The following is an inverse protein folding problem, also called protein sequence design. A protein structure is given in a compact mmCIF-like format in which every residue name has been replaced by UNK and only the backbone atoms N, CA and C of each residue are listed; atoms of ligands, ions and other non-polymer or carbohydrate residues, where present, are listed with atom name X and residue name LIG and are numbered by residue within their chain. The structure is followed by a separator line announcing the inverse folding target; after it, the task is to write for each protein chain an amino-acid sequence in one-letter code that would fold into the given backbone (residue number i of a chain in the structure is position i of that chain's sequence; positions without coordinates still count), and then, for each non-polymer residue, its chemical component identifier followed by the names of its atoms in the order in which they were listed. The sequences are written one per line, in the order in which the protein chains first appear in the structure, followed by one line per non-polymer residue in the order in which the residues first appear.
data_IF_900439531657
#
_entry.id   IF_900439531657
#
_cell.length_a   1.000
_cell.length_b   1.000
_cell.length_c   1.000
_cell.angle_alpha   90.00
_cell.angle_beta   90.00
_cell.angle_gamma   90.00
#
_symmetry.space_group_name_H-M   'P 1'
#
loop_
_entity.id
_entity.type
_entity.pdbx_description
1 polymer ?
#
# COMPACT_ATOMS: atom_id res chain seq x y z
N UNK A 1 10.96 41.13 41.44
CA UNK A 1 10.98 39.40 41.44
C UNK A 1 10.17 39.14 40.31
N UNK A 2 10.40 38.33 40.10
CA UNK A 2 10.01 37.50 38.45
C UNK A 2 9.43 36.57 39.23
N UNK A 3 7.81 36.07 39.01
CA UNK A 3 7.09 34.62 38.91
C UNK A 3 7.15 34.14 38.53
N UNK A 4 7.90 33.35 37.61
CA UNK A 4 7.89 31.60 36.84
C UNK A 4 7.00 30.74 37.09
N UNK A 5 5.88 31.18 36.77
CA UNK A 5 4.77 30.08 36.72
C UNK A 5 5.54 28.66 36.45
N UNK A 6 5.36 27.48 37.08
CA UNK A 6 5.84 26.01 36.80
C UNK A 6 3.99 25.86 36.10
N UNK A 7 4.02 25.55 35.24
CA UNK A 7 2.99 24.94 35.09
C UNK A 7 3.47 24.12 33.71
N UNK A 8 4.88 23.90 33.14
CA UNK A 8 4.81 23.18 31.78
C UNK A 8 4.99 21.79 32.28
N UNK A 9 4.94 20.81 33.45
CA UNK A 9 5.07 19.39 33.79
C UNK A 9 3.48 18.80 33.94
N UNK A 10 2.18 19.05 32.94
CA UNK A 10 1.49 18.34 32.48
C UNK A 10 1.38 17.91 31.19
N UNK A 11 1.50 16.58 30.48
CA UNK A 11 1.38 16.48 29.60
C UNK A 11 0.11 17.09 28.74
N UNK A 12 -0.12 17.98 27.89
CA UNK A 12 -1.34 18.16 26.89
C UNK A 12 -2.36 16.88 27.08
N UNK A 13 -3.40 16.90 27.68
CA UNK A 13 -4.18 15.78 27.22
C UNK A 13 -4.95 16.47 26.35
N UNK A 14 -4.01 15.20 25.02
CA UNK A 14 -5.01 15.62 23.71
C UNK A 14 -6.30 15.55 23.60
N UNK A 15 -7.73 16.59 23.28
CA UNK A 15 -8.82 16.33 23.85
C UNK A 15 -9.34 15.20 22.62
N UNK A 16 -10.16 14.31 23.65
CA UNK A 16 -10.84 13.62 23.25
C UNK A 16 -11.59 13.53 21.52
N UNK A 17 -11.86 14.56 21.30
CA UNK A 17 -12.39 15.46 19.80
C UNK A 17 -11.49 15.01 18.86
N UNK A 18 -10.18 15.22 19.14
CA UNK A 18 -9.11 14.60 18.06
C UNK A 18 -8.38 13.32 18.21
N UNK A 19 -9.15 12.35 18.54
CA UNK A 19 -9.12 10.63 18.74
C UNK A 19 -10.22 9.86 17.81
N UNK A 20 -10.39 10.43 16.35
CA UNK A 20 -11.22 9.65 15.54
C UNK A 20 -10.95 8.90 15.70
N UNK A 21 -12.05 7.51 16.13
CA UNK A 21 -12.27 6.05 15.92
C UNK A 21 -12.32 5.32 14.78
N UNK A 22 -11.48 4.17 14.68
CA UNK A 22 -11.54 3.48 13.44
C UNK A 22 -13.33 2.71 13.66
N UNK A 23 -13.96 3.03 12.47
CA UNK A 23 -15.51 2.98 12.25
C UNK A 23 -14.83 1.10 11.78
N UNK A 24 -15.09 0.53 12.53
CA UNK A 24 -15.32 -1.07 11.70
C UNK A 24 -16.19 -1.68 10.64
N UNK A 25 -17.23 -0.62 10.38
CA UNK A 25 -18.45 -0.91 9.42
C UNK A 25 -17.64 -0.46 8.01
N UNK A 26 -16.68 0.47 8.25
CA UNK A 26 -16.15 0.74 6.53
C UNK A 26 -15.00 -0.31 6.41
N UNK A 27 -14.45 -0.76 7.09
CA UNK A 27 -13.51 -2.17 6.30
C UNK A 27 -14.29 -3.32 6.23
N UNK A 28 -15.33 -3.66 6.73
CA UNK A 28 -16.37 -4.20 6.47
C UNK A 28 -17.23 -4.13 5.17
N UNK A 29 -17.92 -2.95 5.03
CA UNK A 29 -17.97 -1.82 3.78
C UNK A 29 -16.84 -2.58 2.69
N UNK A 30 -16.25 -2.18 2.62
CA UNK A 30 -14.85 -2.39 1.92
C UNK A 30 -14.56 -4.02 1.37
N UNK A 31 -14.78 -4.61 2.48
CA UNK A 31 -14.66 -6.20 1.89
C UNK A 31 -16.08 -6.77 1.59
N UNK A 32 -17.04 -6.07 1.84
CA UNK A 32 -18.41 -6.57 1.49
C UNK A 32 -18.67 -6.05 -0.27
N UNK A 33 -17.91 -5.01 -0.32
CA UNK A 33 -17.70 -4.21 -2.27
C UNK A 33 -17.09 -5.30 -2.60
N UNK A 34 -15.59 -5.71 -2.45
CA UNK A 34 -14.46 -6.18 -3.30
C UNK A 34 -15.10 -8.04 -3.07
N UNK A 35 -15.84 -8.13 -2.44
CA UNK A 35 -16.08 -10.35 -2.49
C UNK A 35 -17.67 -9.61 -3.46
N UNK A 36 -18.44 -8.99 -3.18
CA UNK A 36 -19.53 -8.98 -4.26
C UNK A 36 -19.34 -8.82 -5.55
N UNK A 37 -18.22 -7.77 -5.69
CA UNK A 37 -17.33 -7.86 -7.26
C UNK A 37 -16.88 -8.80 -7.60
N UNK A 38 -16.43 -9.74 -6.99
CA UNK A 38 -15.67 -11.16 -7.03
C UNK A 38 -16.82 -12.38 -7.84
N UNK A 39 -17.72 -11.83 -7.12
CA UNK A 39 -19.06 -13.31 -6.99
C UNK A 39 -19.64 -13.19 -8.38
N UNK A 40 -19.83 -11.15 -8.49
CA UNK A 40 -19.92 -11.04 -9.86
C UNK A 40 -19.94 -11.28 -10.97
N UNK A 41 -18.22 -11.36 -10.75
CA UNK A 41 -17.26 -11.92 -11.81
C UNK A 41 -17.90 -12.73 -12.60
N UNK A 42 -18.01 -13.96 -11.32
CA UNK A 42 -17.74 -15.41 -11.55
C UNK A 42 -19.37 -15.72 -12.01
N UNK A 43 -20.67 -15.27 -11.30
CA UNK A 43 -22.10 -14.95 -11.52
C UNK A 43 -22.42 -14.28 -13.01
N UNK A 44 -21.39 -13.55 -13.48
CA UNK A 44 -21.75 -12.79 -14.74
C UNK A 44 -20.98 -13.30 -15.53
N UNK A 45 -19.98 -13.49 -15.78
CA UNK A 45 -19.06 -14.11 -16.87
C UNK A 45 -18.14 -15.34 -16.71
N UNK A 46 -19.23 -16.33 -17.08
CA UNK A 46 -18.65 -17.79 -16.87
C UNK A 46 -16.99 -17.81 -17.11
N UNK A 47 -16.50 -17.29 -18.93
CA UNK A 47 -16.25 -16.96 -19.44
C UNK A 47 -14.93 -15.89 -18.86
N UNK A 48 -13.85 -16.02 -18.45
CA UNK A 48 -12.67 -15.02 -17.42
C UNK A 48 -12.45 -13.66 -18.85
N UNK A 49 -12.51 -14.08 -20.16
CA UNK A 49 -11.68 -12.92 -20.81
C UNK A 49 -13.02 -11.86 -20.99
N UNK A 50 -13.86 -12.60 -21.32
CA UNK A 50 -15.45 -11.37 -21.20
C UNK A 50 -15.34 -10.52 -20.53
N UNK A 51 -14.98 -10.39 -18.90
CA UNK A 51 -15.11 -9.50 -18.09
C UNK A 51 -13.47 -8.57 -18.15
N UNK A 52 -12.91 -8.66 -18.58
CA UNK A 52 -11.35 -8.14 -18.56
C UNK A 52 -11.52 -7.15 -18.94
N UNK A 53 -12.45 -5.73 -19.86
CA UNK A 53 -12.36 -4.57 -19.76
C UNK A 53 -12.94 -3.96 -18.40
N UNK A 54 -13.71 -4.99 -17.80
CA UNK A 54 -14.44 -4.06 -16.50
C UNK A 54 -13.76 -4.45 -15.33
N UNK A 55 -12.39 -5.48 -15.15
CA UNK A 55 -11.56 -5.47 -14.55
C UNK A 55 -10.27 -4.29 -14.59
N UNK A 56 -10.13 -4.28 -15.44
CA UNK A 56 -8.68 -3.15 -15.80
C UNK A 56 -9.60 -1.73 -15.55
N UNK A 57 -10.92 -1.59 -15.72
CA UNK A 57 -11.38 -0.08 -15.70
C UNK A 57 -11.99 0.05 -13.59
N UNK A 58 -11.60 -1.25 -12.95
CA UNK A 58 -11.76 -1.35 -11.48
C UNK A 58 -10.75 -1.04 -10.99
N UNK A 59 -9.57 -1.98 -11.83
CA UNK A 59 -8.04 -1.56 -11.77
C UNK A 59 -7.62 -0.48 -11.87
N UNK A 60 -7.72 0.68 -12.64
CA UNK A 60 -7.21 1.82 -12.80
C UNK A 60 -8.13 2.72 -12.12
N UNK A 61 -9.28 2.45 -11.43
CA UNK A 61 -9.99 3.48 -10.79
C UNK A 61 -9.61 3.49 -9.23
N UNK A 62 -9.36 2.41 -8.81
CA UNK A 62 -8.74 2.10 -7.21
C UNK A 62 -7.49 3.14 -6.53
N UNK A 63 -6.64 2.66 -7.71
CA UNK A 63 -5.19 3.70 -7.51
C UNK A 63 -4.96 5.16 -7.43
N UNK A 64 -6.28 5.55 -9.34
CA UNK A 64 -7.01 6.64 -9.02
C UNK A 64 -7.55 7.75 -8.09
N UNK A 65 -8.40 6.94 -6.94
CA UNK A 65 -9.25 7.55 -5.90
C UNK A 65 -8.03 7.49 -4.71
N UNK A 66 -7.39 6.55 -4.58
CA UNK A 66 -6.31 6.68 -3.65
C UNK A 66 -5.51 7.80 -3.78
N UNK A 67 -4.85 7.76 -5.25
CA UNK A 67 -4.20 8.95 -5.72
C UNK A 67 -4.72 10.34 -5.03
N UNK A 68 -5.91 10.58 -5.53
CA UNK A 68 -6.57 11.65 -5.65
C UNK A 68 -6.86 12.21 -4.00
N UNK A 69 -7.30 11.41 -3.25
CA UNK A 69 -7.56 11.51 -1.45
C UNK A 69 -5.91 11.74 -1.08
N UNK A 70 -5.25 11.34 -1.35
CA UNK A 70 -3.91 11.47 -1.35
C UNK A 70 -3.35 12.94 -1.40
N UNK A 71 -3.32 13.78 -2.48
CA UNK A 71 -3.34 15.13 -2.58
C UNK A 71 -4.28 15.57 -1.68
N UNK A 72 -5.22 15.54 -1.52
CA UNK A 72 -6.60 15.68 -0.65
C UNK A 72 -5.84 16.13 0.68
N UNK A 73 -4.89 15.48 1.51
CA UNK A 73 -4.11 15.07 2.27
C UNK A 73 -3.02 15.92 1.98
N UNK A 74 -2.51 16.42 1.11
CA UNK A 74 -1.19 16.86 1.03
C UNK A 74 -1.72 18.67 0.75
N UNK A 75 -2.55 18.51 0.26
CA UNK A 75 -3.08 20.06 0.29
C UNK A 75 -3.64 20.76 2.03
N UNK A 76 -4.16 19.48 2.32
CA UNK A 76 -4.28 20.19 3.82
C UNK A 76 -2.67 20.61 5.09
N UNK A 77 -1.80 19.72 4.12
CA UNK A 77 -0.66 19.53 5.03
C UNK A 77 0.45 20.33 4.28
N UNK A 78 0.12 21.57 3.36
CA UNK A 78 0.26 22.54 3.10
C UNK A 78 1.54 23.23 3.48
N UNK A 79 2.69 23.25 3.49
CA UNK A 79 3.75 24.42 3.96
C UNK A 79 4.39 23.58 5.40
N UNK A 80 3.51 22.57 5.38
CA UNK A 80 4.33 21.64 6.62
C UNK A 80 5.40 21.04 6.71
N UNK A 81 6.37 21.08 7.65
CA UNK A 81 7.67 20.76 7.54
C UNK A 81 7.98 19.29 6.84
N UNK A 82 6.80 18.48 7.38
CA UNK A 82 7.38 17.18 6.86
C UNK A 82 6.31 16.40 6.00
N UNK A 83 4.61 16.42 6.98
CA UNK A 83 3.47 15.71 6.33
C UNK A 83 2.75 16.24 4.84
N UNK A 84 3.44 17.57 4.71
CA UNK A 84 2.78 17.86 3.45
C UNK A 84 4.09 17.42 2.66
N UNK A 85 5.21 17.03 2.49
CA UNK A 85 6.17 16.37 1.65
C UNK A 85 5.93 14.48 1.50
N UNK A 86 6.00 14.53 2.90
CA UNK A 86 5.44 12.92 2.86
C UNK A 86 4.25 12.48 2.02
N UNK A 87 3.22 13.39 2.53
CA UNK A 87 2.10 12.72 1.48
C UNK A 87 2.33 12.97 0.11
N UNK A 88 3.00 13.96 -0.53
CA UNK A 88 3.06 14.37 -1.67
C UNK A 88 3.67 13.13 -2.10
N UNK A 89 4.93 12.50 -1.64
CA UNK A 89 5.63 11.06 -2.18
C UNK A 89 4.76 10.15 -2.54
N UNK A 90 3.87 10.02 -0.91
CA UNK A 90 2.67 8.77 -1.19
C UNK A 90 1.75 9.00 -2.59
N UNK A 91 1.12 9.82 -2.53
CA UNK A 91 0.53 10.66 -3.58
C UNK A 91 1.11 9.99 -5.20
N UNK A 92 2.21 10.76 -5.31
CA UNK A 92 2.93 10.49 -6.31
C UNK A 92 3.49 8.90 -6.38
N UNK A 93 3.57 8.08 -6.08
CA UNK A 93 3.69 6.39 -5.38
C UNK A 93 2.45 6.07 -6.50
N UNK A 94 0.97 6.57 -5.50
CA UNK A 94 -0.20 5.92 -5.92
C UNK A 94 -0.38 6.29 -7.05
N UNK A 95 -0.13 7.65 -7.85
CA UNK A 95 -0.79 8.02 -8.92
C UNK A 95 0.27 7.44 -10.06
N UNK A 96 1.51 6.57 -10.05
CA UNK A 96 2.33 5.86 -10.91
C UNK A 96 1.67 4.58 -10.81
N UNK A 97 1.00 3.83 -9.67
CA UNK A 97 0.15 2.93 -9.86
C UNK A 97 -0.85 3.18 -10.59
N UNK A 98 -1.54 3.90 -10.40
CA UNK A 98 -3.09 4.17 -11.82
C UNK A 98 -2.42 4.47 -12.64
N UNK A 99 -0.97 5.24 -13.13
CA UNK A 99 -0.47 4.84 -14.74
C UNK A 99 -0.10 4.00 -15.29
N UNK A 100 0.52 3.10 -14.37
CA UNK A 100 1.07 1.83 -14.77
C UNK A 100 -0.05 0.95 -15.58
N UNK A 101 -1.55 0.87 -14.61
CA UNK A 101 -2.84 -0.05 -14.87
C UNK A 101 -2.93 0.37 -15.86
N UNK A 102 -3.29 1.86 -16.32
CA UNK A 102 -3.68 2.49 -17.31
C UNK A 102 -3.08 2.05 -18.83
N UNK A 103 -1.82 1.63 -18.82
CA UNK A 103 -0.88 1.53 -19.76
C UNK A 103 -1.14 0.23 -19.75
N UNK A 104 -1.05 -0.61 -18.97
CA UNK A 104 -1.54 -1.94 -18.91
C UNK A 104 -2.30 -2.09 -19.66
N UNK A 105 -3.78 -1.66 -19.15
CA UNK A 105 -4.81 -1.69 -19.96
C UNK A 105 -5.20 -1.62 -20.89
N UNK A 106 -4.42 -0.34 -21.84
CA UNK A 106 -4.51 -0.27 -22.87
C UNK A 106 -3.50 -0.93 -24.35
N UNK A 107 -2.10 -1.76 -23.35
CA UNK A 107 -1.64 -2.13 -24.24
C UNK A 107 -2.26 -3.91 -24.28
N UNK A 108 -2.90 -4.23 -23.23
CA UNK A 108 -3.84 -5.54 -23.55
C UNK A 108 -5.34 -5.45 -24.33
N UNK A 109 -5.56 -4.28 -24.42
CA UNK A 109 -6.81 -3.87 -25.56
C UNK A 109 -6.28 -4.04 -26.85
N UNK A 110 -4.91 -3.70 -27.14
CA UNK A 110 -4.70 -2.77 -28.32
C UNK A 110 -3.63 -4.91 -28.58
N UNK A 111 -3.71 -5.97 -27.78
CA UNK A 111 -3.07 -7.13 -28.05
C UNK A 111 -1.42 -6.61 -27.81
N UNK A 112 -1.02 -5.67 -27.62
CA UNK A 112 0.44 -5.51 -27.37
C UNK A 112 0.66 -6.56 -25.71
N UNK A 113 2.19 -7.07 -26.37
CA UNK A 113 2.57 -8.26 -25.21
C UNK A 113 2.38 -6.98 -24.13
N UNK A 114 2.26 -7.57 -22.62
CA UNK A 114 1.80 -7.11 -21.58
C UNK A 114 3.15 -7.82 -20.39
N UNK A 115 4.42 -8.25 -20.94
CA UNK A 115 5.37 -8.42 -20.66
C UNK A 115 5.96 -7.36 -20.30
N UNK A 116 7.26 -7.76 -19.35
CA UNK A 116 8.32 -6.23 -19.03
C UNK A 116 8.24 -5.42 -19.94
N UNK A 117 7.51 -3.99 -19.54
CA UNK A 117 7.49 -3.20 -20.52
C UNK A 117 7.17 -1.51 -19.44
N UNK A 118 6.49 -0.69 -20.44
CA UNK A 118 6.28 0.27 -19.83
C UNK A 118 5.69 0.89 -18.50
N UNK A 119 4.69 -0.27 -18.38
CA UNK A 119 4.13 -0.06 -17.01
C UNK A 119 4.45 -0.74 -15.89
N UNK A 120 5.70 -1.86 -16.53
CA UNK A 120 6.50 -1.99 -14.94
C UNK A 120 7.26 -1.09 -14.54
N UNK A 121 7.87 0.10 -15.10
CA UNK A 121 8.47 1.10 -14.95
C UNK A 121 7.44 2.01 -13.81
N UNK A 122 6.28 1.92 -14.18
CA UNK A 122 5.70 2.73 -13.50
C UNK A 122 4.95 1.98 -12.00
N UNK A 123 4.88 1.08 -12.13
CA UNK A 123 5.19 -0.28 -10.95
C UNK A 123 5.98 -0.39 -10.26
N UNK A 124 6.96 -0.08 -10.68
CA UNK A 124 8.81 0.05 -9.71
C UNK A 124 8.65 1.59 -9.08
N UNK A 125 8.40 2.47 -9.61
CA UNK A 125 8.52 3.76 -9.49
C UNK A 125 7.62 3.87 -7.65
N UNK A 126 6.75 3.34 -8.16
CA UNK A 126 5.91 3.46 -6.57
C UNK A 126 6.41 3.22 -5.67
N UNK A 127 7.42 1.94 -5.45
CA UNK A 127 8.02 1.83 -4.47
C UNK A 127 9.09 2.50 -3.78
N UNK A 128 9.99 3.26 -4.32
CA UNK A 128 10.69 4.17 -3.61
C UNK A 128 10.43 5.42 -3.15
N UNK A 129 9.00 5.49 -3.97
CA UNK A 129 8.44 6.78 -3.35
C UNK A 129 7.17 6.69 -2.06
N UNK A 130 6.69 5.41 -2.00
CA UNK A 130 6.29 5.07 -0.88
C UNK A 130 7.29 4.67 0.23
N UNK A 131 8.18 4.15 -0.01
CA UNK A 131 9.65 4.21 1.00
C UNK A 131 9.87 5.62 1.28
N UNK A 132 10.66 6.82 0.53
CA UNK A 132 10.49 7.77 1.07
C UNK A 132 9.54 8.57 1.61
N UNK A 133 8.05 8.31 1.58
CA UNK A 133 6.81 8.35 2.67
C UNK A 133 7.13 8.22 3.99
N UNK A 134 7.35 6.90 4.12
CA UNK A 134 7.95 6.17 5.17
C UNK A 134 8.87 6.85 6.25
N UNK A 135 10.18 6.70 5.06
CA UNK A 135 11.61 7.45 5.49
C UNK A 135 11.32 8.88 6.17
N UNK A 136 10.32 9.82 5.51
CA UNK A 136 9.98 11.45 6.03
C UNK A 136 9.53 11.16 7.16
N UNK A 137 8.52 9.94 7.27
CA UNK A 137 7.51 10.49 8.41
C UNK A 137 8.33 9.94 9.67
N UNK A 138 8.84 8.97 9.43
CA UNK A 138 9.65 8.09 10.88
C UNK A 138 10.24 9.00 11.29
N UNK A 139 11.37 9.13 10.30
CA UNK A 139 12.42 9.89 10.73
C UNK A 139 12.20 11.18 11.79
N UNK A 140 11.20 12.04 11.36
CA UNK A 140 11.17 13.53 11.80
C UNK A 140 10.41 12.96 13.34
N UNK A 141 9.80 12.04 13.79
CA UNK A 141 9.79 11.39 15.17
C UNK A 141 11.04 11.18 15.93
N UNK A 142 12.35 10.76 15.06
CA UNK A 142 13.84 10.47 15.97
C UNK A 142 13.41 9.65 16.93
N UNK A 143 12.47 8.30 16.42
CA UNK A 143 11.95 7.62 17.38
C UNK A 143 13.10 6.36 18.46
N UNK A 144 12.74 6.27 19.59
CA UNK A 144 14.24 5.25 20.12
C UNK A 144 13.66 4.12 19.54
N UNK A 145 14.50 3.36 18.57
CA UNK A 145 14.30 2.21 18.62
C UNK A 145 14.98 1.14 18.57
N UNK A 146 14.40 -0.04 19.47
CA UNK A 146 14.75 -1.10 20.69
C UNK A 146 16.04 -1.95 19.62
N UNK A 147 16.54 -3.23 20.35
CA UNK A 147 17.39 -3.82 19.21
C UNK A 147 16.38 -4.87 18.95
N UNK A 148 15.22 -5.44 19.16
CA UNK A 148 14.45 -6.58 18.99
C UNK A 148 13.93 -5.75 17.75
N UNK A 149 13.26 -4.38 17.66
CA UNK A 149 12.65 -3.67 16.62
C UNK A 149 13.72 -3.68 15.26
N UNK A 150 14.53 -3.60 15.43
CA UNK A 150 15.60 -3.23 14.26
C UNK A 150 16.00 -4.87 13.75
N UNK A 151 15.79 -5.85 14.80
CA UNK A 151 15.70 -7.17 14.49
C UNK A 151 14.58 -7.71 13.26
N UNK A 152 13.42 -7.07 13.93
CA UNK A 152 12.44 -7.34 13.20
C UNK A 152 12.49 -6.45 11.73
N UNK A 153 12.60 -5.85 11.27
CA UNK A 153 12.65 -4.48 10.54
C UNK A 153 13.23 -5.43 9.15
N UNK A 154 14.22 -6.09 9.91
CA UNK A 154 15.24 -6.88 8.54
C UNK A 154 14.77 -8.21 8.60
N UNK A 155 14.43 -8.85 9.15
CA UNK A 155 13.69 -10.52 9.75
C UNK A 155 12.47 -10.70 8.82
N UNK A 156 11.92 -9.66 8.91
CA UNK A 156 10.76 -9.77 7.76
C UNK A 156 10.79 -10.07 6.45
N UNK A 157 11.33 -9.04 5.64
CA UNK A 157 11.88 -8.97 4.11
C UNK A 157 12.80 -10.15 4.21
N UNK A 158 13.73 -10.42 4.92
CA UNK A 158 14.46 -11.20 4.76
C UNK A 158 13.56 -12.84 4.59
N UNK A 159 12.62 -13.14 5.15
CA UNK A 159 12.15 -14.14 5.56
C UNK A 159 10.94 -14.51 4.25
N UNK A 160 10.41 -13.04 3.56
CA UNK A 160 9.77 -13.29 2.70
C UNK A 160 9.86 -13.65 1.37
N UNK A 161 11.42 -12.84 1.58
CA UNK A 161 12.17 -13.15 0.25
C UNK A 161 12.59 -14.61 0.10
N UNK A 162 13.21 -14.86 1.21
CA UNK A 162 13.64 -16.80 1.44
C UNK A 162 12.94 -17.56 0.90
N UNK A 163 11.62 -17.01 1.37
CA UNK A 163 10.66 -18.02 1.13
C UNK A 163 9.80 -18.23 -0.20
N UNK A 164 9.64 -16.50 -1.10
CA UNK A 164 9.75 -16.34 -2.38
C UNK A 164 10.51 -17.31 -3.48
N UNK A 165 11.72 -16.77 -3.11
CA UNK A 165 12.85 -17.25 -3.66
C UNK A 165 12.88 -18.98 -3.69
N UNK A 166 12.77 -19.32 -2.83
CA UNK A 166 13.04 -21.02 -2.63
C UNK A 166 11.53 -21.34 -3.15
N UNK A 167 10.58 -21.23 -3.64
CA UNK A 167 9.28 -21.39 -4.21
C UNK A 167 9.56 -21.22 -5.54
N UNK A 168 10.04 -19.97 -5.87
CA UNK A 168 9.77 -19.87 -7.40
C UNK A 168 11.06 -20.72 -7.80
N UNK A 169 11.74 -20.73 -7.44
CA UNK A 169 13.55 -21.34 -7.81
C UNK A 169 13.40 -23.12 -7.94
N UNK A 170 12.40 -23.43 -7.35
CA UNK A 170 11.94 -24.79 -7.54
C UNK A 170 11.09 -25.26 -9.01
N UNK A 171 10.51 -24.19 -9.43
CA UNK A 171 9.75 -23.96 -10.75
C UNK A 171 10.48 -23.58 -11.85
N UNK A 172 11.11 -22.45 -11.99
CA UNK A 172 12.00 -22.28 -12.61
C UNK A 172 13.25 -23.04 -12.94
N UNK A 173 14.01 -23.21 -11.90
CA UNK A 173 14.86 -24.69 -12.28
C UNK A 173 16.44 -23.91 -12.04
N UNK A 174 16.23 -22.69 -12.52
CA UNK A 174 17.76 -21.70 -12.70
C UNK A 174 16.81 -20.12 -12.10
N UNK A 175 17.84 -19.42 -12.17
CA UNK A 175 17.85 -17.99 -11.64
C UNK A 175 17.46 -16.89 -12.79
N UNK A 176 16.27 -17.25 -14.14
CA UNK A 176 16.38 -16.87 -15.05
C UNK A 176 15.66 -15.11 -15.10
N UNK A 177 15.42 -14.35 -16.60
CA UNK A 177 14.76 -12.65 -15.88
C UNK A 177 13.66 -12.75 -15.14
N UNK A 178 12.86 -13.51 -15.73
CA UNK A 178 11.05 -13.46 -14.76
C UNK A 178 11.47 -13.71 -13.52
N UNK A 179 12.50 -14.91 -13.11
CA UNK A 179 12.50 -15.00 -10.93
C UNK A 179 12.89 -14.02 -10.50
N UNK A 180 14.44 -12.89 -11.23
CA UNK A 180 14.79 -11.81 -11.21
C UNK A 180 13.56 -10.07 -11.37
N UNK A 181 12.83 -10.33 -11.83
CA UNK A 181 11.76 -9.47 -11.49
C UNK A 181 10.50 -9.45 -10.81
N UNK A 182 10.24 -10.88 -10.65
CA UNK A 182 9.01 -11.34 -9.72
C UNK A 182 9.75 -10.92 -8.13
N UNK A 183 10.97 -10.98 -7.92
CA UNK A 183 12.20 -11.42 -6.82
C UNK A 183 12.09 -9.69 -6.23
N UNK A 184 12.50 -8.78 -7.99
CA UNK A 184 12.39 -7.28 -7.11
C UNK A 184 11.06 -6.89 -6.49
N UNK A 185 10.41 -7.19 -6.93
CA UNK A 185 8.63 -6.81 -6.69
C UNK A 185 8.75 -7.28 -4.96
N UNK A 186 9.01 -8.46 -4.67
CA UNK A 186 8.42 -9.50 -3.52
C UNK A 186 9.97 -8.92 -1.99
N UNK A 187 11.01 -8.08 -2.73
CA UNK A 187 12.17 -7.44 -2.49
C UNK A 187 11.08 -5.87 -1.83
N UNK A 188 10.90 -5.34 -2.77
CA UNK A 188 10.36 -3.53 -2.50
C UNK A 188 9.14 -3.79 -1.55
N UNK A 189 8.47 -4.94 -1.92
CA UNK A 189 6.67 -5.03 -1.13
C UNK A 189 7.32 -5.11 0.26
N UNK A 190 8.49 -6.26 0.44
CA UNK A 190 8.74 -6.77 2.08
C UNK A 190 9.16 -5.62 2.65
N UNK A 191 9.73 -5.23 1.99
CA UNK A 191 10.85 -3.37 2.62
C UNK A 191 9.98 -2.46 3.33
N UNK A 192 8.74 -2.47 2.35
CA UNK A 192 7.51 -1.51 2.65
C UNK A 192 6.79 -1.51 3.59
N UNK A 193 6.41 -3.35 3.80
CA UNK A 193 5.08 -3.22 4.80
C UNK A 193 6.21 -3.49 5.72
N UNK A 194 7.31 -4.02 6.34
CA UNK A 194 7.93 -4.00 7.16
C UNK A 194 9.12 -2.58 7.72
N UNK A 195 8.43 -1.31 6.93
CA UNK A 195 9.24 0.18 7.33
C UNK A 195 7.29 0.75 7.85
N UNK A 196 6.23 -0.08 7.08
CA UNK A 196 5.05 0.79 7.67
C UNK A 196 4.99 -0.23 8.93
N UNK A 197 4.71 -1.16 8.90
CA UNK A 197 5.17 -1.93 10.19
C UNK A 197 5.47 -0.94 11.80
N UNK A 198 6.56 -0.29 11.10
CA UNK A 198 7.96 0.42 12.07
C UNK A 198 6.84 2.09 12.19
N UNK A 199 6.59 2.51 11.42
CA UNK A 199 5.66 3.42 11.00
C UNK A 199 4.30 3.78 11.86
N UNK A 200 3.66 2.58 11.93
CA UNK A 200 2.36 1.75 12.70
C UNK A 200 3.05 1.87 14.38
N UNK A 201 3.32 1.37 14.93
CA UNK A 201 4.49 1.15 15.85
C UNK A 201 4.91 3.15 16.36
N UNK A 202 5.71 3.66 15.76
CA UNK A 202 6.31 4.79 16.21
C UNK A 202 4.42 5.87 16.54
N UNK A 203 3.60 5.85 15.33
CA UNK A 203 2.62 6.68 15.43
C UNK A 203 1.29 5.96 16.36
N UNK A 204 1.96 4.41 17.09
CA UNK A 204 0.96 4.02 18.07
C UNK A 204 -0.35 4.95 18.96
N UNK A 205 0.78 5.44 19.49
CA UNK A 205 0.41 6.46 20.50
C UNK A 205 -0.19 7.75 20.39
N UNK A 206 0.09 8.01 19.44
CA UNK A 206 -0.57 9.82 18.82
C UNK A 206 -1.84 10.23 17.91
N UNK A 207 -2.44 10.97 17.83
CA UNK A 207 -3.67 11.47 17.06
C UNK A 207 -3.74 10.70 15.50
N UNK A 208 -2.34 10.62 15.33
CA UNK A 208 -2.38 9.75 14.00
C UNK A 208 -2.15 7.83 14.19
N UNK A 209 -1.85 7.49 15.11
CA UNK A 209 -2.11 5.94 15.35
C UNK A 209 -3.05 4.94 14.42
N UNK A 210 -4.50 5.40 14.92
CA UNK A 210 -5.54 4.94 14.03
C UNK A 210 -5.43 4.90 12.73
N UNK A 211 -4.65 6.20 12.15
CA UNK A 211 -5.14 6.13 10.09
C UNK A 211 -3.45 5.65 9.99
N UNK A 212 -2.63 5.69 10.84
CA UNK A 212 -1.68 4.64 10.41
C UNK A 212 -1.80 3.32 10.79
N UNK A 213 -2.69 3.05 11.59
CA UNK A 213 -2.83 1.52 11.77
C UNK A 213 -4.00 1.02 10.46
N UNK A 214 -4.90 1.76 10.00
CA UNK A 214 -5.49 1.55 9.05
C UNK A 214 -4.58 1.24 7.76
N UNK A 215 -3.72 2.41 7.18
CA UNK A 215 -2.55 2.80 6.33
C UNK A 215 -1.71 1.30 6.77
N UNK A 216 -1.82 0.66 7.05
CA UNK A 216 -0.58 -0.42 7.60
C UNK A 216 -1.83 -1.75 6.78
N UNK A 217 -3.00 -2.06 7.42
CA UNK A 217 -4.11 -2.92 7.00
C UNK A 217 -4.07 -3.45 5.54
N UNK A 218 -4.11 -2.05 4.83
CA UNK A 218 -4.12 -1.32 3.27
C UNK A 218 -2.87 -2.03 2.67
N UNK A 219 -1.40 -1.57 3.23
CA UNK A 219 0.03 -1.64 2.67
C UNK A 219 -0.01 -3.57 2.98
N UNK A 220 -0.59 -3.92 3.99
CA UNK A 220 -0.46 -5.89 3.91
C UNK A 220 -1.20 -6.19 3.31
N UNK A 221 -2.50 -5.89 2.96
CA UNK A 221 -2.96 -6.34 1.99
C UNK A 221 -2.56 -6.02 0.36
N UNK A 222 -2.15 -4.85 0.07
CA UNK A 222 -1.17 -4.85 -0.81
C UNK A 222 0.34 -5.93 -0.62
N UNK A 223 0.93 -5.99 0.01
CA UNK A 223 2.48 -6.81 -0.10
C UNK A 223 1.65 -8.22 -0.49
N UNK A 224 0.66 -8.63 0.12
CA UNK A 224 -0.06 -9.45 -0.04
C UNK A 224 -0.56 -10.20 -1.49
N UNK A 225 -0.87 -8.96 -2.22
CA UNK A 225 -1.54 -8.98 -3.42
C UNK A 225 -0.10 -9.79 -4.07
N UNK A 226 0.79 -8.58 -3.79
CA UNK A 226 2.07 -8.41 -4.47
C UNK A 226 3.07 -10.13 -4.82
N UNK A 227 3.11 -10.57 -3.63
CA UNK A 227 3.63 -11.43 -3.31
C UNK A 227 2.94 -12.82 -4.50
N UNK A 228 1.57 -12.73 -4.27
CA UNK A 228 0.71 -13.74 -4.45
C UNK A 228 0.52 -13.35 -5.52
N UNK A 229 0.58 -12.56 -6.32
CA UNK A 229 0.81 -12.04 -7.79
C UNK A 229 1.93 -12.96 -8.41
N UNK A 230 3.02 -12.47 -7.68
CA UNK A 230 4.38 -13.31 -8.34
C UNK A 230 4.55 -14.64 -8.73
N UNK A 231 4.45 -15.41 -7.47
CA UNK A 231 3.77 -16.34 -7.35
C UNK A 231 2.98 -17.38 -8.15
N UNK A 232 1.72 -16.93 -8.70
CA UNK A 232 0.67 -17.18 -9.48
C UNK A 232 1.54 -16.65 -11.01
N UNK A 233 1.90 -15.87 -11.21
CA UNK A 233 2.82 -15.37 -12.32
C UNK A 233 3.50 -16.59 -12.71
N UNK A 234 4.93 -16.74 -11.88
CA UNK A 234 5.48 -17.65 -12.05
C UNK A 234 4.99 -19.24 -12.29
N UNK A 235 3.88 -19.33 -11.91
CA UNK A 235 3.28 -21.14 -12.14
C UNK A 235 2.24 -20.82 -13.34
N UNK A 236 2.34 -19.35 -13.93
CA UNK A 236 0.91 -19.74 -15.23
C UNK A 236 -0.29 -19.72 -14.56
N UNK A 237 -0.61 -19.01 -13.20
CA UNK A 237 -2.08 -19.25 -12.78
C UNK A 237 -2.85 -18.17 -12.98
N UNK A 238 -2.37 -17.13 -12.92
CA UNK A 238 -2.36 -15.76 -13.19
C UNK A 238 -3.93 -15.42 -13.88
N UNK A 239 -5.06 -14.97 -13.99
CA UNK A 239 -5.65 -14.38 -14.61
C UNK A 239 -6.29 -13.07 -13.93
N UNK A 240 -7.04 -12.25 -15.31
CA UNK A 240 -7.29 -11.26 -14.73
C UNK A 240 -8.54 -11.05 -13.48
N UNK A 241 -9.45 -12.42 -13.63
CA UNK A 241 -10.75 -12.49 -13.08
C UNK A 241 -10.10 -13.24 -11.45
N UNK A 242 -9.31 -13.36 -11.01
CA UNK A 242 -8.55 -14.47 -9.93
C UNK A 242 -8.47 -13.67 -8.93
N UNK A 243 -9.10 -14.43 -8.15
CA UNK A 243 -9.32 -13.46 -6.32
C UNK A 243 -8.69 -12.93 -5.61
N UNK A 244 -7.07 -13.10 -6.39
CA UNK A 244 -5.95 -12.09 -5.67
C UNK A 244 -6.05 -10.58 -5.69
N UNK A 245 -6.83 -10.04 -7.41
CA UNK A 245 -6.86 -9.00 -7.44
C UNK A 245 -8.02 -7.95 -6.44
N UNK A 246 -8.61 -9.06 -5.55
CA UNK A 246 -9.55 -8.44 -4.48
C UNK A 246 -8.92 -8.05 -3.21
N UNK A 247 -7.58 -8.36 -3.15
CA UNK A 247 -6.20 -7.84 -2.30
C UNK A 247 -5.83 -6.32 -2.75
N UNK A 248 -5.65 -6.26 -4.27
CA UNK A 248 -5.22 -4.77 -4.57
C UNK A 248 -6.56 -3.52 -4.76
N UNK A 249 -7.58 -4.23 -5.00
CA UNK A 249 -9.24 -3.23 -4.52
C UNK A 249 -8.98 -2.61 -3.22
N UNK A 250 -9.04 -4.21 -2.64
CA UNK A 250 -9.37 -3.89 -0.98
C UNK A 250 -8.21 -3.04 -0.92
N UNK A 251 -6.47 -2.90 -1.35
CA UNK A 251 -5.71 -2.52 -0.56
C UNK A 251 -5.92 -0.94 -0.61
N UNK A 252 -6.19 -0.26 -1.75
CA UNK A 252 -6.37 1.27 -2.17
C UNK A 252 -7.44 1.47 -1.70
N UNK A 253 -8.55 0.76 -1.45
CA UNK A 253 -10.00 1.34 -0.99
C UNK A 253 -9.62 1.79 0.84
N UNK A 254 -8.66 0.61 1.36
CA UNK A 254 -8.27 0.69 2.75
C UNK A 254 -7.39 1.86 2.75
N UNK A 255 -6.23 2.27 1.97
CA UNK A 255 -5.12 3.43 1.57
C UNK A 255 -6.42 4.45 1.67
N UNK A 256 -7.50 4.86 0.78
CA UNK A 256 -8.07 5.63 0.83
C UNK A 256 -9.03 6.10 1.86
N UNK A 257 -9.18 4.88 2.91
CA UNK A 257 -10.21 5.47 3.91
C UNK A 257 -9.26 5.90 5.17
N UNK A 258 -7.71 5.83 5.21
CA UNK A 258 -6.34 5.85 5.90
C UNK A 258 -6.40 7.23 5.76
N UNK A 259 -6.14 7.54 4.59
CA UNK A 259 -6.08 9.03 3.84
C UNK A 259 -6.95 9.70 4.56
N UNK A 260 -8.43 9.83 4.28
CA UNK A 260 -9.58 10.61 4.82
C UNK A 260 -9.35 10.57 5.95
N UNK A 261 -9.24 9.04 6.77
CA UNK A 261 -8.94 9.77 8.81
C UNK A 261 -7.78 10.62 8.83
N UNK A 262 -6.43 10.53 8.22
CA UNK A 262 -5.73 11.40 8.42
C UNK A 262 -6.02 12.66 7.77
N UNK A 263 -6.75 12.76 6.76
CA UNK A 263 -7.25 14.43 6.49
C UNK A 263 -7.71 15.06 7.65
N UNK A 264 -8.76 14.41 8.81
CA UNK A 264 -10.02 14.39 9.15
C UNK A 264 -9.08 14.59 10.98
N UNK A 265 -7.70 14.79 10.94
CA UNK A 265 -7.73 14.19 12.45
C UNK A 265 -6.88 15.98 13.00
N UNK A 266 -6.91 17.28 11.68
CA UNK A 266 -6.85 18.48 11.76
C UNK A 266 -7.36 19.05 11.43
#
# INVERSE_FOLDING_TARGET
MLRWRRNSDKPDIVSEKLQSSIDPRMLLLILGIVATFQIYLYAAFPNPDDASQLVDVVSVINPLVASIMGFIVVKKYWGSKVFGKAYFVLALGLTMNFLGETVYGIYDTLGYNTNFGPMDILFYAFYPLVLAHLVLNIRFFKPKISHLTKAWVVAIPVVIIAIYSFLSFQKHGEANFEFYTGLIYVILSSIILSGTLLGARVFKQGVLGKAWLVLLIGIILQTTGDVWYGYLDTFDQYTLTHPMNLLYYASYMVITYALYKHQKII
#
